data_IF_001965861398
#
_entry.id   IF_001965861398
#
_cell.length_a   1.000
_cell.length_b   1.000
_cell.length_c   1.000
_cell.angle_alpha   90.00
_cell.angle_beta   90.00
_cell.angle_gamma   90.00
#
_symmetry.space_group_name_H-M   'P 1'
#
loop_
_entity.id
_entity.type
_entity.pdbx_description
1 polymer ?
#
# COMPACT_ATOMS: atom_id res chain seq x y z
N UNK A 1 21.12 30.03 17.12
CA UNK A 1 20.67 30.55 16.03
C UNK A 1 21.59 29.98 14.76
N UNK A 2 20.55 29.08 13.78
CA UNK A 2 20.94 28.43 12.57
C UNK A 2 21.65 29.96 11.56
N UNK A 3 22.53 29.75 11.21
CA UNK A 3 22.81 30.64 9.72
C UNK A 3 21.93 30.53 8.45
N UNK A 4 21.50 31.48 7.93
CA UNK A 4 20.86 31.61 6.60
C UNK A 4 20.89 30.48 5.80
N UNK A 5 22.22 30.36 5.28
CA UNK A 5 22.72 29.45 4.06
C UNK A 5 22.09 28.12 4.49
N UNK A 6 22.38 27.51 5.89
CA UNK A 6 22.25 26.29 6.41
C UNK A 6 20.68 26.58 6.60
N UNK A 7 19.93 26.88 7.23
CA UNK A 7 18.05 27.33 7.17
C UNK A 7 17.69 27.02 5.01
N UNK A 8 18.35 27.35 4.95
CA UNK A 8 17.64 27.59 2.97
C UNK A 8 18.39 26.19 2.63
N UNK A 9 19.14 25.66 2.61
CA UNK A 9 19.54 23.85 2.37
C UNK A 9 18.68 23.42 2.98
N UNK A 10 18.20 23.17 4.33
CA UNK A 10 17.22 22.33 5.25
C UNK A 10 15.99 22.54 4.12
N UNK A 11 15.75 24.28 3.94
CA UNK A 11 14.52 24.02 3.41
C UNK A 11 14.06 23.50 1.98
N UNK A 12 15.09 23.51 0.96
CA UNK A 12 15.40 23.11 0.00
C UNK A 12 14.99 21.49 -0.26
N UNK A 13 15.99 20.76 1.20
CA UNK A 13 15.74 19.13 1.08
C UNK A 13 14.20 18.82 1.52
N UNK A 14 13.63 19.41 2.37
CA UNK A 14 12.20 19.46 3.14
C UNK A 14 11.71 19.35 1.38
N UNK A 15 11.89 20.09 0.75
CA UNK A 15 11.04 20.98 -0.69
C UNK A 15 10.86 19.79 -1.27
N UNK A 16 12.30 19.18 -1.89
CA UNK A 16 12.65 18.25 -2.78
C UNK A 16 12.09 16.85 -2.23
N UNK A 17 12.24 16.22 -0.90
CA UNK A 17 11.64 14.91 -0.09
C UNK A 17 10.20 15.09 -0.58
N UNK A 18 9.32 16.02 0.05
CA UNK A 18 7.55 16.47 -0.52
C UNK A 18 7.15 15.94 -1.85
N UNK A 19 8.32 16.38 -2.87
CA UNK A 19 7.63 16.68 -4.86
C UNK A 19 7.96 14.88 -4.48
N UNK A 20 9.17 14.44 -4.46
CA UNK A 20 9.62 13.36 -4.34
C UNK A 20 8.00 12.15 -3.80
N UNK A 21 7.44 12.29 -2.45
CA UNK A 21 6.95 11.25 -2.02
C UNK A 21 5.25 11.39 -2.78
N UNK A 22 4.80 12.95 -2.87
CA UNK A 22 3.79 13.10 -4.04
C UNK A 22 4.04 12.70 -5.02
N UNK A 23 5.34 12.73 -5.63
CA UNK A 23 5.06 11.92 -7.34
C UNK A 23 5.79 10.27 -7.00
N UNK A 24 5.71 9.66 -6.28
CA UNK A 24 5.71 8.42 -5.76
C UNK A 24 4.44 7.82 -5.61
N UNK A 25 3.85 8.43 -4.43
CA UNK A 25 2.51 8.21 -4.45
C UNK A 25 1.49 8.26 -5.77
N UNK A 26 1.58 9.33 -6.32
CA UNK A 26 0.76 9.32 -8.06
C UNK A 26 1.26 8.75 -8.93
N UNK A 27 2.33 8.30 -9.07
CA UNK A 27 3.04 6.97 -9.99
C UNK A 27 2.19 5.65 -9.51
N UNK A 28 2.32 5.08 -7.77
CA UNK A 28 1.27 4.01 -7.56
C UNK A 28 -0.02 4.20 -7.96
N UNK A 29 -0.93 5.18 -7.66
CA UNK A 29 -2.07 5.59 -7.92
C UNK A 29 -2.45 5.32 -9.53
N UNK A 30 -1.48 5.69 -10.27
CA UNK A 30 -1.36 5.81 -12.49
C UNK A 30 -1.74 4.61 -12.34
N UNK A 31 -0.91 2.89 -11.52
CA UNK A 31 -0.41 2.13 -12.12
C UNK A 31 -1.56 0.94 -10.97
N UNK A 32 -2.39 1.64 -10.51
CA UNK A 32 -3.13 0.49 -9.75
C UNK A 32 -4.39 -0.61 -10.85
N UNK A 33 -3.70 -1.22 -11.70
CA UNK A 33 -4.39 -2.45 -12.10
C UNK A 33 -5.51 -3.32 -11.80
N UNK A 34 -5.42 -3.46 -10.72
CA UNK A 34 -6.43 -4.37 -9.41
C UNK A 34 -7.16 -3.05 -8.22
N UNK A 35 -8.20 -2.92 -8.47
CA UNK A 35 -8.38 -1.95 -7.20
C UNK A 35 -9.46 -2.87 -6.63
N UNK A 36 -9.50 -2.34 -5.04
CA UNK A 36 -9.80 -2.95 -3.67
C UNK A 36 -10.81 -3.95 -4.05
N UNK A 37 -11.94 -4.08 -4.75
CA UNK A 37 -12.95 -5.13 -4.57
C UNK A 37 -12.11 -6.44 -5.78
N UNK A 38 -11.48 -5.88 -6.64
CA UNK A 38 -10.91 -7.10 -7.72
C UNK A 38 -9.91 -7.52 -6.67
N UNK A 39 -9.20 -6.98 -5.92
CA UNK A 39 -7.71 -7.46 -5.04
C UNK A 39 -8.62 -8.24 -3.50
N UNK A 40 -9.93 -7.95 -3.59
CA UNK A 40 -10.50 -8.81 -2.08
C UNK A 40 -11.44 -10.33 -2.74
N UNK A 41 -11.61 -10.03 -4.41
CA UNK A 41 -12.22 -11.23 -4.76
C UNK A 41 -10.78 -12.01 -5.34
N UNK A 42 -9.32 -11.59 -5.57
CA UNK A 42 -8.62 -12.32 -5.59
C UNK A 42 -8.02 -13.08 -4.33
N UNK A 43 -8.27 -12.25 -3.21
CA UNK A 43 -7.67 -12.75 -1.69
C UNK A 43 -8.95 -14.12 -1.26
N UNK A 44 -10.01 -13.78 -1.48
CA UNK A 44 -11.15 -14.82 -1.09
C UNK A 44 -10.80 -16.01 -2.18
N UNK A 45 -10.58 -15.81 -3.48
CA UNK A 45 -10.52 -16.55 -4.01
C UNK A 45 -9.03 -17.62 -3.54
N UNK A 46 -8.50 -16.93 -2.90
CA UNK A 46 -7.24 -17.92 -2.31
C UNK A 46 -7.36 -18.51 -0.85
N UNK A 47 -8.72 -17.53 0.30
CA UNK A 47 -8.95 -18.16 1.80
C UNK A 47 -10.66 -17.62 1.49
N UNK A 48 -11.41 -18.72 1.18
CA UNK A 48 -12.76 -18.15 1.72
C UNK A 48 -13.10 -18.29 2.88
N UNK A 49 -14.02 -16.93 3.06
CA UNK A 49 -13.98 -16.39 4.45
C UNK A 49 -15.15 -15.58 4.22
N UNK A 50 -15.41 -14.69 5.46
CA UNK A 50 -16.16 -13.11 5.56
C UNK A 50 -14.73 -12.18 5.85
N UNK A 51 -14.30 -11.36 4.93
CA UNK A 51 -14.01 -10.15 4.87
C UNK A 51 -14.22 -9.10 6.49
N UNK A 52 -13.76 -9.26 6.97
CA UNK A 52 -13.65 -8.31 8.27
C UNK A 52 -13.04 -6.85 8.48
N UNK A 53 -12.51 -6.59 7.71
CA UNK A 53 -10.95 -5.59 7.40
C UNK A 53 -10.24 -5.43 6.87
N UNK A 54 -10.26 -4.12 5.85
CA UNK A 54 -9.03 -4.21 5.04
C UNK A 54 -8.01 -2.87 5.04
N UNK A 55 -7.18 -3.25 5.42
CA UNK A 55 -6.05 -2.21 5.34
C UNK A 55 -5.42 -1.97 3.78
N UNK A 56 -4.83 -0.39 3.78
CA UNK A 56 -4.41 -0.13 2.32
C UNK A 56 -2.78 0.57 2.87
N UNK A 57 -1.68 -0.11 2.16
CA UNK A 57 -0.63 0.14 2.58
C UNK A 57 0.08 0.87 1.18
N UNK A 58 1.18 2.14 1.58
CA UNK A 58 1.97 2.59 0.01
C UNK A 58 3.07 1.26 0.48
N UNK A 59 3.43 0.19 -0.50
CA UNK A 59 4.84 -0.38 -0.72
C UNK A 59 5.98 0.76 -0.89
N UNK A 60 6.74 0.92 -0.39
CA UNK A 60 7.92 2.16 -0.92
C UNK A 60 8.46 1.54 -1.42
N UNK A 61 9.17 -0.10 -1.81
CA UNK A 61 10.42 -1.06 -2.52
C UNK A 61 9.73 -1.01 -4.20
N UNK A 62 8.69 -1.44 -4.02
CA UNK A 62 7.88 -1.34 -5.58
C UNK A 62 7.11 -0.17 -5.57
N UNK A 63 7.28 1.12 -5.19
CA UNK A 63 6.20 2.35 -5.02
C UNK A 63 4.82 1.45 -5.89
N UNK A 64 3.98 0.92 -5.11
CA UNK A 64 2.66 0.33 -5.33
C UNK A 64 1.92 0.46 -4.00
N UNK A 65 0.86 0.54 -4.52
CA UNK A 65 -0.30 0.72 -3.53
C UNK A 65 -0.39 -1.24 -3.25
N UNK A 66 -0.75 -1.73 -1.94
CA UNK A 66 -1.25 -2.98 -1.42
C UNK A 66 -2.72 -3.19 -0.50
N UNK A 67 -3.27 -4.09 -0.50
CA UNK A 67 -4.43 -4.44 -0.05
C UNK A 67 -4.41 -5.52 0.81
N UNK A 68 -4.57 -5.30 2.53
CA UNK A 68 -4.24 -6.60 3.13
C UNK A 68 -5.50 -6.74 3.98
N UNK A 69 -6.60 -7.89 3.86
CA UNK A 69 -7.98 -8.52 3.89
C UNK A 69 -7.74 -8.94 5.21
N UNK A 70 -8.29 -8.52 6.16
CA UNK A 70 -8.72 -9.81 7.32
C UNK A 70 -9.81 -10.53 7.07
N UNK A 71 -9.46 -11.47 6.98
CA UNK A 71 -10.70 -13.22 6.42
C UNK A 71 -10.73 -13.69 8.20
N UNK A 72 -11.94 -14.07 8.20
CA UNK A 72 -12.44 -15.26 9.45
C UNK A 72 -12.87 -16.42 8.19
N UNK A 73 -12.06 -17.56 8.32
CA UNK A 73 -12.10 -18.43 7.21
C UNK A 73 -13.11 -19.37 8.03
N UNK A 74 -13.71 -20.25 7.15
CA UNK A 74 -15.01 -21.48 7.67
C UNK A 74 -14.11 -22.19 9.54
N UNK A 75 -13.07 -22.26 9.47
CA UNK A 75 -12.15 -22.62 10.80
C UNK A 75 -12.51 -21.80 11.85
N UNK A 76 -13.34 -20.52 11.64
CA UNK A 76 -13.32 -19.38 12.56
C UNK A 76 -11.82 -18.70 12.72
N UNK A 77 -10.91 -18.99 12.19
CA UNK A 77 -9.39 -18.52 12.01
C UNK A 77 -9.24 -17.22 11.32
N UNK A 78 -8.69 -16.21 12.24
CA UNK A 78 -8.63 -14.89 11.28
C UNK A 78 -7.27 -15.10 10.14
N UNK A 79 -7.31 -14.40 9.41
CA UNK A 79 -6.24 -14.95 8.30
C UNK A 79 -5.72 -13.53 7.77
N UNK A 80 -4.93 -13.22 7.38
CA UNK A 80 -4.59 -11.90 6.62
C UNK A 80 -4.07 -12.45 5.16
N UNK A 81 -4.43 -11.44 4.19
CA UNK A 81 -4.16 -12.11 3.08
C UNK A 81 -4.22 -10.49 2.71
N UNK A 82 -2.59 -10.11 1.58
CA UNK A 82 -1.82 -8.47 1.32
C UNK A 82 -2.40 -9.28 -0.11
N UNK A 83 -2.37 -7.98 -1.17
CA UNK A 83 -2.62 -8.46 -2.79
C UNK A 83 -1.58 -7.02 -3.00
N UNK A 84 -1.27 -6.97 -4.35
CA UNK A 84 -0.61 -6.00 -5.02
C UNK A 84 -1.19 -5.42 -5.63
N UNK A 85 -1.35 -4.05 -5.65
CA UNK A 85 -2.92 -3.40 -6.67
C UNK A 85 -2.27 -3.20 -8.07
N UNK A 86 -0.73 -3.60 -8.26
CA UNK A 86 -0.43 -3.21 -9.77
C UNK A 86 0.05 -4.26 -10.55
N UNK A 87 -0.28 -5.79 -9.62
CA UNK A 87 0.21 -7.19 -10.36
C UNK A 87 -0.89 -8.21 -10.06
N UNK A 88 -1.31 -7.88 -9.18
CA UNK A 88 -2.93 -9.01 -8.46
C UNK A 88 -2.16 -9.91 -7.73
N UNK A 89 -0.89 -10.03 -7.13
CA UNK A 89 -0.14 -10.79 -7.23
C UNK A 89 -0.72 -10.36 -5.81
N UNK A 90 -0.33 -12.07 -4.83
CA UNK A 90 -0.91 -12.41 -3.49
C UNK A 90 0.72 -12.13 -2.92
N UNK A 91 1.35 -11.22 -1.96
CA UNK A 91 2.30 -10.72 -1.57
C UNK A 91 2.33 -11.25 -0.07
N UNK A 92 1.62 -10.99 0.59
CA UNK A 92 1.66 -11.89 2.15
C UNK A 92 0.36 -12.49 2.70
N UNK A 93 0.48 -13.65 3.36
CA UNK A 93 -0.23 -14.67 4.08
C UNK A 93 -0.04 -15.02 5.15
N UNK A 94 -0.49 -14.49 6.03
CA UNK A 94 -0.22 -14.98 7.71
C UNK A 94 -1.53 -15.28 8.45
#
# INVERSE_FOLDING_TARGET
>A
MMKKKTRNILIIIVGIAIILGVGAYSFATANINYNKEQSQEIALQRIPGEVTDIETEFEIEDITLEYTFLIIDEENVMQEVTVNSKSGAITGIN
#
